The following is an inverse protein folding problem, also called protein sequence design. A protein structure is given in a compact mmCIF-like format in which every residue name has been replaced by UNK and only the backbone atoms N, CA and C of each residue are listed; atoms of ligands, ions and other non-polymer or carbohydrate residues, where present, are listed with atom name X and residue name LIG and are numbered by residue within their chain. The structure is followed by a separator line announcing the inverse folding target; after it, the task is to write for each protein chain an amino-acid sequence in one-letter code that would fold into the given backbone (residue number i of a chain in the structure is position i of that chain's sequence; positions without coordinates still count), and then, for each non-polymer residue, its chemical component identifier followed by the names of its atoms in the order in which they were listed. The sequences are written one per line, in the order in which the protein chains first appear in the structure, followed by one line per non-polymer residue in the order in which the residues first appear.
data_IF_892732611881
#
_entry.id   IF_892732611881
#
_cell.length_a   1.000
_cell.length_b   1.000
_cell.length_c   1.000
_cell.angle_alpha   90.00
_cell.angle_beta   90.00
_cell.angle_gamma   90.00
#
_symmetry.space_group_name_H-M   'P 1'
#
loop_
_entity.id
_entity.type
_entity.pdbx_description
1 polymer ?
#
# COMPACT_ATOMS: atom_id res chain seq x y z
N UNK A 1 -25.00 -30.40 -0.08
CA UNK A 1 -24.77 -29.71 -1.34
C UNK A 1 -24.76 -28.37 -1.36
N UNK A 2 -26.08 -28.05 -1.01
CA UNK A 2 -26.74 -27.25 -0.92
C UNK A 2 -26.35 -25.95 0.07
N UNK A 3 -25.76 -26.15 1.11
CA UNK A 3 -25.36 -25.41 2.00
C UNK A 3 -23.30 -24.85 1.70
N UNK A 4 -23.03 -25.84 0.77
CA UNK A 4 -21.68 -25.38 0.77
C UNK A 4 -22.34 -24.31 -0.67
N UNK A 5 -23.20 -24.18 -1.36
CA UNK A 5 -23.08 -23.49 -2.44
C UNK A 5 -23.88 -21.91 -2.06
N UNK A 6 -24.70 -22.40 -0.91
CA UNK A 6 -25.19 -21.23 0.06
C UNK A 6 -23.67 -20.44 0.57
N UNK A 7 -23.03 -21.18 0.98
CA UNK A 7 -21.85 -20.81 1.86
C UNK A 7 -20.85 -19.58 1.37
N UNK A 8 -20.61 -20.14 0.30
CA UNK A 8 -19.87 -19.73 -1.26
C UNK A 8 -19.90 -18.63 -1.96
N UNK A 9 -21.50 -18.32 -1.89
CA UNK A 9 -22.36 -17.38 -2.31
C UNK A 9 -22.67 -16.06 -1.26
N UNK A 10 -22.34 -16.53 0.07
CA UNK A 10 -22.33 -15.55 1.20
C UNK A 10 -21.07 -14.88 1.27
N UNK A 11 -20.23 -15.65 0.41
CA UNK A 11 -18.47 -15.33 1.10
C UNK A 11 -18.57 -13.80 0.06
N UNK A 12 -18.96 -14.62 -1.65
CA UNK A 12 -18.70 -13.75 -2.58
C UNK A 12 -19.48 -12.30 -2.79
N UNK A 13 -21.01 -12.27 -1.78
CA UNK A 13 -21.60 -11.33 -1.67
C UNK A 13 -20.58 -10.21 -0.76
N UNK A 14 -20.24 -10.78 0.63
CA UNK A 14 -19.36 -10.10 1.11
C UNK A 14 -17.92 -9.49 0.73
N UNK A 15 -17.50 -10.36 0.27
CA UNK A 15 -16.29 -9.69 -0.68
C UNK A 15 -16.52 -8.73 -1.98
N UNK A 16 -17.56 -8.73 -2.01
CA UNK A 16 -17.85 -7.64 -3.20
C UNK A 16 -18.28 -6.26 -2.21
N UNK A 17 -19.30 -6.57 -1.30
CA UNK A 17 -19.51 -5.23 -0.15
C UNK A 17 -18.18 -4.72 0.29
N UNK A 18 -17.29 -5.77 0.67
CA UNK A 18 -16.20 -5.10 1.43
C UNK A 18 -15.25 -4.36 0.23
N UNK A 19 -14.94 -4.81 -0.81
CA UNK A 19 -14.15 -4.12 -1.64
C UNK A 19 -14.83 -2.91 -2.37
N UNK A 20 -16.74 -3.06 -2.79
CA UNK A 20 -17.33 -1.47 -2.91
C UNK A 20 -16.67 -0.31 -1.80
N UNK A 21 -16.83 -0.48 -0.42
CA UNK A 21 -17.04 0.33 0.56
C UNK A 21 -15.08 0.40 1.14
N UNK A 22 -14.24 -0.25 0.38
CA UNK A 22 -12.55 0.08 0.26
C UNK A 22 -12.28 1.04 -0.70
N UNK A 23 -12.91 1.20 -1.61
CA UNK A 23 -12.87 1.88 -2.84
C UNK A 23 -13.89 3.70 -2.40
N UNK A 24 -14.85 3.62 -1.91
CA UNK A 24 -15.75 4.36 -0.97
C UNK A 24 -15.16 5.36 -0.29
N UNK A 25 -14.12 4.57 0.82
CA UNK A 25 -13.32 4.76 1.63
C UNK A 25 -12.35 5.78 1.27
N UNK A 26 -11.48 5.60 0.58
CA UNK A 26 -10.56 5.35 -0.56
C UNK A 26 -10.35 6.87 -1.10
N UNK A 27 -12.12 7.07 -1.43
CA UNK A 27 -12.90 8.25 -1.89
C UNK A 27 -12.95 9.21 -0.88
N UNK A 28 -13.77 9.16 -0.33
CA UNK A 28 -13.95 10.23 0.88
C UNK A 28 -12.36 10.36 1.61
N UNK A 29 -11.54 9.57 1.71
CA UNK A 29 -10.18 10.35 2.79
C UNK A 29 -9.76 11.31 1.69
N UNK A 30 -9.54 10.60 0.22
CA UNK A 30 -9.05 11.61 -0.82
C UNK A 30 -9.86 12.98 -0.89
N UNK A 31 -10.95 12.77 -1.04
CA UNK A 31 -11.78 13.90 -1.35
C UNK A 31 -11.66 14.90 -0.26
N UNK A 32 -11.91 14.46 1.51
CA UNK A 32 -11.94 15.00 2.43
C UNK A 32 -10.39 16.00 2.43
N UNK A 33 -9.13 15.18 2.06
CA UNK A 33 -8.01 15.50 2.23
C UNK A 33 -7.68 16.58 0.54
N UNK A 34 -8.26 16.64 -0.28
CA UNK A 34 -8.01 17.70 -1.09
C UNK A 34 -8.76 18.93 -1.24
N UNK A 35 -10.14 19.34 -0.31
CA UNK A 35 -10.89 19.61 0.31
C UNK A 35 -10.25 20.55 1.47
N UNK A 36 -9.54 19.89 2.54
CA UNK A 36 -8.42 20.28 3.37
C UNK A 36 -7.82 21.15 2.73
N UNK A 37 -6.86 21.00 2.10
CA UNK A 37 -5.93 21.47 1.48
C UNK A 37 -6.18 22.88 0.67
N UNK A 38 -7.29 22.67 0.17
CA UNK A 38 -7.94 23.94 -1.06
C UNK A 38 -8.09 25.04 0.52
N UNK A 39 -8.75 24.62 0.99
CA UNK A 39 -9.58 25.66 2.36
C UNK A 39 -8.31 26.45 2.79
N UNK A 40 -7.36 25.62 3.39
CA UNK A 40 -6.13 26.32 3.97
C UNK A 40 -4.89 26.74 3.06
N UNK A 41 -5.20 26.60 1.88
CA UNK A 41 -4.18 27.30 0.87
C UNK A 41 -2.76 25.79 0.72
N UNK A 42 -2.37 26.63 -0.70
CA UNK A 42 -1.39 25.62 -0.45
C UNK A 42 0.04 26.71 -0.32
N UNK A 43 0.18 27.81 0.57
CA UNK A 43 1.43 28.91 0.58
C UNK A 43 2.19 27.96 1.65
N UNK A 44 1.33 26.86 1.85
CA UNK A 44 2.24 26.41 3.13
C UNK A 44 2.30 24.79 2.89
N UNK A 45 4.29 24.65 2.57
CA UNK A 45 4.61 23.41 2.13
C UNK A 45 4.04 22.42 2.55
N UNK A 46 4.00 22.02 3.72
CA UNK A 46 2.96 21.33 4.97
C UNK A 46 1.55 20.62 4.00
N UNK A 47 0.51 21.89 3.57
CA UNK A 47 -0.35 21.80 3.11
C UNK A 47 -0.33 20.67 1.55
N UNK A 48 0.98 20.96 0.68
CA UNK A 48 1.62 20.41 -0.42
C UNK A 48 1.71 18.96 0.15
N UNK A 49 2.80 18.93 1.23
CA UNK A 49 3.13 17.25 1.37
C UNK A 49 1.98 16.71 2.10
N UNK A 50 0.76 17.37 2.69
CA UNK A 50 -0.40 16.49 3.02
C UNK A 50 -0.93 15.99 1.88
N UNK A 51 -1.36 16.68 0.80
CA UNK A 51 -1.77 16.72 -0.15
C UNK A 51 -1.03 15.32 -1.04
N UNK A 52 0.23 15.98 -2.17
CA UNK A 52 0.96 14.63 -2.42
C UNK A 52 1.10 13.69 -1.81
N UNK A 53 1.62 13.32 -0.39
CA UNK A 53 1.69 12.04 0.56
C UNK A 53 -0.29 11.33 0.56
N UNK A 54 -1.32 12.13 0.44
CA UNK A 54 -2.77 11.43 0.19
C UNK A 54 -2.89 11.25 -1.20
N UNK A 55 -2.62 11.64 -2.07
CA UNK A 55 -2.41 11.16 -3.50
C UNK A 55 -2.02 10.27 -3.71
N UNK A 56 -0.26 10.17 -3.29
CA UNK A 56 0.32 8.85 -3.31
C UNK A 56 -0.10 7.82 -2.79
N UNK A 57 -0.52 7.61 -1.36
CA UNK A 57 -0.66 6.23 -0.52
C UNK A 57 -1.93 6.14 -0.86
N UNK A 58 -3.19 6.86 -0.59
CA UNK A 58 -4.69 6.54 -0.50
C UNK A 58 -5.13 6.69 -1.48
N UNK A 59 -4.93 7.32 -2.43
CA UNK A 59 -5.49 7.22 -3.60
C UNK A 59 -5.06 6.26 -4.34
N UNK A 60 -3.83 6.82 -4.81
CA UNK A 60 -3.08 5.80 -6.27
C UNK A 60 -2.70 4.71 -5.63
N UNK A 61 -1.77 4.36 -5.08
CA UNK A 61 -0.92 3.33 -4.41
C UNK A 61 -2.13 2.29 -3.83
N UNK A 62 -3.52 2.94 -3.09
CA UNK A 62 -3.97 1.67 -2.44
C UNK A 62 -4.94 1.20 -4.13
N UNK A 63 -5.46 1.87 -4.77
CA UNK A 63 -6.45 1.72 -6.32
C UNK A 63 -5.33 0.65 -7.11
N UNK A 64 -4.18 1.15 -6.84
CA UNK A 64 -3.42 0.24 -7.74
C UNK A 64 -3.22 -1.32 -7.36
N UNK A 65 -3.36 -1.71 -5.34
CA UNK A 65 -3.11 -2.54 -5.18
C UNK A 65 -4.25 -3.05 -5.58
N UNK A 66 -5.97 -2.23 -5.21
CA UNK A 66 -6.72 -3.28 -5.05
C UNK A 66 -6.98 -3.11 -6.84
N UNK A 67 -6.67 -3.07 -7.72
CA UNK A 67 -6.67 -3.66 -8.85
C UNK A 67 -6.31 -4.77 -9.79
N UNK A 68 -5.62 -5.36 -8.69
CA UNK A 68 -4.90 -6.78 -8.68
C UNK A 68 -5.55 -7.52 -8.20
N UNK A 69 -6.43 -7.04 -7.21
CA UNK A 69 -7.38 -8.19 -6.16
C UNK A 69 -8.52 -8.76 -7.48
N UNK A 70 -8.34 -10.07 -7.24
CA UNK A 70 -9.39 -11.13 -8.10
C UNK A 70 -10.66 -10.58 -7.74
N UNK A 71 -11.18 -10.53 -6.66
CA UNK A 71 -12.50 -10.22 -6.18
C UNK A 71 -12.70 -8.65 -6.51
N UNK A 72 -11.62 -7.93 -7.55
CA UNK A 72 -12.49 -6.03 -7.23
C UNK A 72 -12.80 -6.33 -8.61
N UNK A 73 -14.30 -5.55 -7.91
CA UNK A 73 -15.43 -5.49 -8.73
C UNK A 73 -15.33 -4.55 -10.18
N UNK A 74 -14.01 -3.76 -10.31
CA UNK A 74 -14.01 -2.52 -11.39
C UNK A 74 -12.64 -3.12 -11.90
N UNK A 75 -11.87 -3.98 -11.90
CA UNK A 75 -11.31 -4.89 -12.51
C UNK A 75 -11.54 -6.49 -12.95
N UNK A 76 -12.98 -6.54 -13.10
CA UNK A 76 -13.24 -7.90 -13.12
C UNK A 76 -13.00 -8.44 -14.65
N UNK A 77 -13.17 -7.73 -15.39
CA UNK A 77 -13.52 -8.06 -16.64
C UNK A 77 -12.07 -7.83 -17.67
N UNK A 78 -11.41 -7.44 -16.72
CA UNK A 78 -9.94 -7.40 -17.48
C UNK A 78 -8.86 -8.40 -17.24
N UNK A 79 -8.09 -8.35 -18.52
CA UNK A 79 -7.32 -9.79 -18.35
C UNK A 79 -5.99 -9.29 -17.27
N UNK A 80 -5.61 -10.54 -17.31
CA UNK A 80 -3.85 -10.04 -16.13
C UNK A 80 -2.74 -8.81 -16.70
N UNK A 81 -3.10 -9.15 -17.77
CA UNK A 81 -1.94 -8.20 -18.29
C UNK A 81 -2.34 -7.06 -18.15
N UNK A 82 -3.39 -6.74 -18.43
CA UNK A 82 -4.19 -5.10 -18.49
C UNK A 82 -4.06 -4.65 -17.00
N UNK A 83 -4.61 -5.64 -15.86
CA UNK A 83 -4.72 -5.66 -14.33
C UNK A 83 -3.14 -5.21 -14.09
N UNK A 84 -2.44 -5.81 -14.21
CA UNK A 84 -0.54 -5.58 -14.16
C UNK A 84 -0.24 -4.23 -14.59
N UNK A 85 -1.11 -3.42 -15.55
CA UNK A 85 -0.62 -2.64 -16.64
C UNK A 85 -1.13 -1.35 -15.80
N UNK A 86 -2.29 -1.16 -15.49
CA UNK A 86 -3.10 -0.32 -14.34
C UNK A 86 -2.51 -0.28 -12.89
N UNK A 87 -2.03 -1.68 -12.32
CA UNK A 87 -1.01 -2.06 -10.87
C UNK A 87 -0.06 -0.82 -11.32
N UNK A 88 0.93 -1.20 -11.90
CA UNK A 88 2.27 -0.52 -12.08
C UNK A 88 2.40 1.11 -12.63
N UNK A 89 1.34 1.34 -13.36
CA UNK A 89 1.43 2.68 -14.05
C UNK A 89 1.05 3.65 -12.42
N UNK A 90 -0.35 2.90 -11.36
CA UNK A 90 -0.42 3.94 -10.12
C UNK A 90 -0.03 3.28 -9.48
N UNK A 91 0.75 2.70 -9.45
CA UNK A 91 1.92 2.41 -8.02
C UNK A 91 3.69 3.45 -8.53
N UNK A 92 3.57 3.80 -9.77
CA UNK A 92 4.61 4.56 -9.83
C UNK A 92 4.46 5.94 -10.36
N UNK A 93 3.57 6.56 -10.43
CA UNK A 93 2.80 7.69 -10.17
C UNK A 93 2.39 7.94 -8.82
N UNK A 94 1.56 7.21 -7.98
CA UNK A 94 1.28 7.27 -6.77
C UNK A 94 2.87 7.30 -5.95
N UNK A 95 3.78 6.16 -6.22
CA UNK A 95 5.28 6.07 -5.37
C UNK A 95 6.07 7.38 -5.53
N UNK A 96 5.78 7.86 -6.62
CA UNK A 96 6.71 9.51 -7.20
C UNK A 96 5.98 10.44 -5.91
N UNK A 97 4.77 11.10 -6.10
CA UNK A 97 4.32 11.51 -5.54
C UNK A 97 4.46 11.41 -4.32
N UNK A 98 4.54 9.90 -3.70
CA UNK A 98 4.75 9.81 -2.41
C UNK A 98 6.40 10.29 -1.97
N UNK A 99 7.11 10.64 -2.96
CA UNK A 99 8.84 10.33 -3.00
C UNK A 99 8.65 12.26 -2.65
N UNK A 100 8.47 12.58 -3.73
CA UNK A 100 8.15 13.64 -3.83
C UNK A 100 7.52 14.35 -2.63
N UNK A 101 6.25 14.31 -1.84
CA UNK A 101 5.57 14.35 -0.45
C UNK A 101 6.93 14.16 0.93
N UNK A 102 7.50 13.48 0.73
CA UNK A 102 8.37 12.97 1.65
C UNK A 102 10.05 13.68 1.66
N UNK A 103 10.68 14.24 0.58
CA UNK A 103 11.31 14.94 0.12
C UNK A 103 11.60 16.53 0.26
N UNK A 104 9.82 16.96 0.05
CA UNK A 104 9.58 18.00 0.15
C UNK A 104 9.62 18.47 1.94
N UNK A 105 9.02 17.71 2.77
CA UNK A 105 9.10 17.86 4.42
C UNK A 105 10.40 17.57 4.62
N UNK A 106 11.45 17.14 4.46
CA UNK A 106 12.28 16.42 4.51
C UNK A 106 13.47 17.96 4.60
N UNK A 107 13.59 18.82 3.25
CA UNK A 107 13.73 19.73 3.22
C UNK A 107 13.58 21.41 3.65
N UNK A 108 12.12 21.41 4.03
CA UNK A 108 11.42 22.12 4.31
C UNK A 108 11.74 22.08 5.87
N UNK A 109 11.64 21.01 6.78
CA UNK A 109 12.71 20.81 7.84
C UNK A 109 13.95 21.27 7.87
N UNK A 110 14.25 20.74 7.12
CA UNK A 110 16.25 20.99 7.36
C UNK A 110 16.58 22.74 6.84
N UNK A 111 15.64 22.99 6.15
CA UNK A 111 15.57 24.95 5.77
C UNK A 111 15.62 25.77 7.17
N UNK A 112 14.52 24.94 7.79
CA UNK A 112 13.82 25.83 8.96
C UNK A 112 15.23 25.42 10.48
N UNK A 113 15.67 24.89 10.00
CA UNK A 113 16.81 24.66 11.45
C UNK A 113 16.12 23.12 12.17
N UNK A 114 15.33 22.44 12.08
CA UNK A 114 13.98 21.57 12.69
C UNK A 114 14.91 20.38 12.64
N UNK A 115 14.70 19.49 13.47
CA UNK A 115 14.98 17.89 13.68
C UNK A 115 14.11 17.23 13.13
N UNK A 116 14.34 16.70 11.59
CA UNK A 116 13.81 16.35 10.45
C UNK A 116 12.58 15.20 11.39
N UNK A 117 13.51 13.94 11.85
CA UNK A 117 12.94 12.79 12.26
C UNK A 117 12.86 12.31 13.51
N UNK A 118 11.89 13.50 14.49
CA UNK A 118 11.70 13.34 15.94
C UNK A 118 10.64 12.77 16.22
N UNK A 119 9.47 13.14 15.41
CA UNK A 119 8.15 12.51 16.11
C UNK A 119 7.70 11.23 14.90
N UNK A 120 7.22 10.48 15.91
CA UNK A 120 6.83 8.84 15.69
C UNK A 120 6.51 8.59 14.37
N UNK A 121 5.57 10.00 13.69
CA UNK A 121 4.92 9.83 12.02
C UNK A 121 6.31 9.94 11.43
N UNK A 122 6.99 11.46 11.44
CA UNK A 122 8.18 11.07 10.63
C UNK A 122 9.21 9.97 10.75
N UNK A 123 9.25 9.28 11.71
CA UNK A 123 10.19 8.02 11.82
C UNK A 123 9.56 6.51 10.79
N UNK A 124 8.03 6.49 10.94
CA UNK A 124 7.10 5.06 10.68
C UNK A 124 7.04 6.22 8.59
N UNK A 125 7.20 7.04 8.44
CA UNK A 125 6.98 8.08 7.18
C UNK A 125 8.62 7.54 6.14
N UNK A 126 9.63 7.62 7.16
CA UNK A 126 10.96 7.67 6.70
C UNK A 126 11.25 5.72 6.09
N UNK A 127 10.80 4.90 7.46
CA UNK A 127 10.53 3.87 7.09
C UNK A 127 10.08 3.16 6.27
N UNK A 128 8.55 3.70 5.84
CA UNK A 128 7.50 3.56 4.82
C UNK A 128 8.48 3.81 3.17
N UNK A 129 9.08 4.44 3.53
CA UNK A 129 9.41 5.31 2.00
C UNK A 129 10.91 4.21 2.00
N UNK A 130 11.77 3.56 2.53
CA UNK A 130 12.91 2.68 1.88
C UNK A 130 12.55 1.38 1.57
N UNK A 131 11.08 0.99 2.22
CA UNK A 131 10.86 0.13 2.05
C UNK A 131 9.96 0.01 0.33
N UNK A 132 9.28 1.40 0.48
CA UNK A 132 8.73 1.99 -0.89
C UNK A 132 9.99 2.20 -1.84
N UNK A 133 10.80 2.45 -1.58
CA UNK A 133 12.14 2.49 -2.88
C UNK A 133 12.71 0.88 -3.42
N UNK A 134 12.53 0.27 -2.04
CA UNK A 134 13.10 -1.41 -2.13
C UNK A 134 11.97 -2.35 -3.21
N UNK A 135 10.97 -2.02 -3.03
CA UNK A 135 9.39 -2.64 -3.65
C UNK A 135 9.67 -1.84 -4.82
N UNK A 136 10.05 -1.01 -5.68
CA UNK A 136 9.73 0.00 -6.82
C UNK A 136 11.59 -1.16 -7.21
N UNK A 137 12.46 -1.10 -6.81
CA UNK A 137 13.26 -1.97 -7.42
C UNK A 137 13.45 -3.59 -7.91
N UNK A 138 12.75 -3.78 -6.41
CA UNK A 138 11.68 -5.58 -6.97
C UNK A 138 10.96 -5.73 -7.56
N UNK A 139 10.04 -4.81 -8.11
CA UNK A 139 8.90 -4.46 -9.18
C UNK A 139 9.18 -4.58 -10.37
N UNK A 140 10.12 -3.91 -10.33
CA UNK A 140 11.11 -3.23 -11.71
C UNK A 140 11.32 -4.84 -12.33
N UNK A 141 12.28 -5.20 -11.08
CA UNK A 141 13.02 -6.49 -11.29
C UNK A 141 11.88 -7.62 -11.86
N UNK A 142 10.74 -7.63 -11.12
CA UNK A 142 9.71 -8.54 -11.66
C UNK A 142 8.98 -8.21 -12.69
N UNK A 143 8.61 -6.94 -13.61
CA UNK A 143 8.35 -6.86 -14.37
C UNK A 143 9.13 -7.00 -15.51
N UNK A 144 10.71 -6.92 -15.46
CA UNK A 144 11.32 -6.98 -16.39
C UNK A 144 11.94 -8.77 -16.52
N UNK A 145 11.37 -9.28 -15.83
CA UNK A 145 11.83 -10.74 -15.21
C UNK A 145 12.43 -11.58 -16.37
N UNK A 146 11.59 -11.30 -17.59
CA UNK A 146 12.22 -12.00 -18.78
C UNK A 146 13.57 -11.61 -19.46
N UNK A 147 14.38 -10.48 -18.58
CA UNK A 147 15.55 -9.95 -19.14
C UNK A 147 16.44 -10.39 -18.17
N UNK A 148 15.73 -10.52 -16.88
CA UNK A 148 16.63 -10.59 -15.68
C UNK A 148 16.69 -12.27 -14.59
N UNK A 149 15.98 -13.36 -16.16
CA UNK A 149 16.34 -14.79 -15.46
C UNK A 149 17.33 -15.28 -14.92
N UNK A 150 18.28 -14.65 -15.39
CA UNK A 150 19.70 -15.01 -15.45
C UNK A 150 20.12 -14.89 -13.87
N UNK A 151 19.58 -13.78 -13.48
CA UNK A 151 20.43 -13.12 -12.25
C UNK A 151 19.28 -13.56 -11.14
N UNK A 152 18.39 -13.62 -11.30
CA UNK A 152 17.44 -14.13 -10.51
C UNK A 152 16.39 -14.36 -10.30
N UNK A 153 16.05 -15.51 -9.66
CA UNK A 153 14.94 -16.54 -10.15
C UNK A 153 13.70 -15.70 -10.13
N UNK A 154 12.39 -15.65 -10.93
CA UNK A 154 11.47 -15.15 -11.11
C UNK A 154 10.54 -14.76 -9.78
N UNK A 155 10.96 -15.94 -9.01
CA UNK A 155 10.13 -16.45 -7.68
C UNK A 155 9.74 -15.49 -6.59
N UNK A 156 11.76 -15.52 -6.36
CA UNK A 156 12.45 -14.80 -5.12
C UNK A 156 11.88 -13.20 -5.29
N UNK A 157 11.93 -12.59 -6.69
CA UNK A 157 11.95 -10.97 -7.52
C UNK A 157 10.46 -10.79 -7.31
N UNK A 158 8.73 -11.47 -7.27
CA UNK A 158 7.96 -11.05 -6.44
C UNK A 158 7.74 -11.73 -5.10
N UNK A 159 8.53 -12.41 -4.69
CA UNK A 159 8.14 -12.22 -2.83
C UNK A 159 8.91 -11.60 -2.50
N UNK A 160 10.00 -10.44 -2.55
CA UNK A 160 10.47 -9.82 -2.02
C UNK A 160 9.66 -8.30 -2.45
N UNK A 161 8.90 -8.36 -3.58
CA UNK A 161 8.15 -7.01 -4.08
C UNK A 161 7.06 -7.06 -3.26
N UNK A 162 6.55 -8.24 -2.98
CA UNK A 162 5.44 -8.60 -2.39
C UNK A 162 5.78 -8.02 -0.61
N UNK A 163 6.74 -8.99 -0.13
CA UNK A 163 7.29 -8.38 1.36
C UNK A 163 6.99 -6.93 1.20
N UNK A 164 8.21 -6.34 0.73
CA UNK A 164 8.69 -4.62 0.71
C UNK A 164 7.33 -4.16 0.42
N UNK A 165 6.76 -4.06 -0.54
CA UNK A 165 5.39 -2.92 -0.61
C UNK A 165 4.43 -3.36 0.44
N UNK A 166 4.10 -4.57 1.26
CA UNK A 166 3.28 -4.85 2.26
C UNK A 166 3.92 -4.10 3.42
N UNK A 167 5.29 -4.12 3.92
CA UNK A 167 5.72 -3.48 4.92
C UNK A 167 5.95 -1.95 4.13
N UNK A 168 5.77 -0.98 3.42
CA UNK A 168 5.88 0.04 2.63
C UNK A 168 4.38 0.49 3.13
N UNK A 169 3.25 0.02 2.56
CA UNK A 169 1.71 0.22 2.82
C UNK A 169 1.59 0.65 4.12
N UNK A 170 2.04 -1.09 5.07
CA UNK A 170 1.63 -0.80 6.55
C UNK A 170 2.46 0.25 7.25
N UNK A 171 3.37 0.60 7.18
CA UNK A 171 4.19 2.18 7.69
C UNK A 171 3.59 3.33 7.48
N UNK A 172 3.20 3.64 5.99
CA UNK A 172 2.58 4.50 5.42
C UNK A 172 1.84 5.06 5.99
N UNK A 173 0.28 4.17 5.90
CA UNK A 173 -0.64 4.23 6.43
C UNK A 173 -0.68 4.65 8.24
N UNK A 174 0.12 3.94 8.92
CA UNK A 174 0.58 4.11 9.97
C UNK A 174 0.70 5.46 10.55
N UNK A 175 2.04 5.78 9.72
CA UNK A 175 2.51 7.26 9.43
C UNK A 175 1.31 8.08 9.22
N UNK A 176 0.54 7.83 8.38
CA UNK A 176 -0.71 9.12 8.50
C UNK A 176 -1.56 8.63 8.99
N UNK A 177 -2.14 7.45 9.78
CA UNK A 177 -3.03 7.74 10.93
C UNK A 177 -2.69 8.34 12.55
N UNK A 178 -1.12 8.52 12.40
CA UNK A 178 -0.61 8.80 13.65
C UNK A 178 -0.76 10.57 13.26
N UNK A 179 -0.29 10.98 11.83
CA UNK A 179 -0.12 12.32 11.51
C UNK A 179 -1.63 13.08 12.13
N UNK A 180 -2.62 12.27 12.18
CA UNK A 180 -4.26 12.73 12.80
C UNK A 180 -4.27 13.16 13.89
N UNK A 181 -3.29 12.51 14.63
CA UNK A 181 -3.33 12.88 16.13
C UNK A 181 -1.91 13.85 16.45
N UNK A 182 -1.23 14.39 15.44
CA UNK A 182 -0.34 15.08 15.74
C UNK A 182 -0.58 16.21 16.41
N UNK A 183 0.16 16.86 17.53
CA UNK A 183 -0.01 18.18 17.91
C UNK A 183 -0.44 19.55 17.50
N UNK A 184 0.30 19.46 15.89
CA UNK A 184 -0.10 20.24 15.01
C UNK A 184 -1.49 19.99 14.13
N UNK A 185 -2.04 19.21 14.02
CA UNK A 185 -3.40 18.52 13.47
C UNK A 185 -4.16 19.10 14.55
N UNK A 186 -3.89 18.34 16.04
CA UNK A 186 -5.16 18.64 16.48
C UNK A 186 -6.06 19.83 17.47
N UNK A 187 -4.60 20.82 17.54
CA UNK A 187 -4.27 22.24 17.91
C UNK A 187 -5.52 23.28 16.83
N UNK A 188 -5.12 23.17 15.57
CA UNK A 188 -5.49 23.94 14.47
C UNK A 188 -6.57 24.02 13.50
N UNK A 189 -6.67 22.09 13.68
CA UNK A 189 -7.67 21.92 12.62
C UNK A 189 -9.14 21.00 12.53
N UNK A 190 -9.08 20.53 14.35
CA UNK A 190 -10.01 19.30 14.39
C UNK A 190 -11.22 20.17 15.28
N UNK A 191 -12.28 21.13 15.29
CA UNK A 191 -13.21 21.73 15.74
C UNK A 191 -14.47 20.73 16.28
N UNK A 192 -14.47 19.37 16.01
CA UNK A 192 -15.74 18.57 15.56
C UNK A 192 -15.71 17.23 15.60
N UNK A 193 -13.88 16.42 15.98
CA UNK A 193 -13.75 15.20 16.52
C UNK A 193 -13.30 14.09 14.68
N UNK A 194 -13.31 15.45 13.65
CA UNK A 194 -13.43 14.44 12.54
C UNK A 194 -12.45 13.99 12.13
N UNK A 195 -11.27 14.30 13.35
CA UNK A 195 -9.95 13.35 13.04
C UNK A 195 -9.96 11.71 13.56
N UNK A 196 -10.96 11.42 14.33
CA UNK A 196 -11.34 10.22 14.47
C UNK A 196 -12.37 9.26 13.59
N UNK A 197 -12.71 10.01 12.69
CA UNK A 197 -13.53 9.23 11.51
C UNK A 197 -12.30 8.91 10.96
N UNK A 198 -12.03 9.83 10.28
CA UNK A 198 -11.07 9.96 9.73
C UNK A 198 -9.59 8.67 9.68
N UNK A 199 -9.24 8.69 11.45
CA UNK A 199 -8.55 7.73 11.18
C UNK A 199 -9.02 6.12 11.79
N UNK A 200 -10.84 6.16 11.70
CA UNK A 200 -11.45 4.79 11.19
C UNK A 200 -10.87 4.64 10.23
N UNK A 201 -11.64 5.65 9.48
CA UNK A 201 -11.34 5.41 7.70
C UNK A 201 -10.28 4.91 6.68
N UNK A 202 -8.72 5.02 7.43
CA UNK A 202 -7.47 5.22 7.41
C UNK A 202 -7.35 3.58 7.53
N UNK A 203 -7.95 3.34 8.92
CA UNK A 203 -7.47 1.88 9.28
C UNK A 203 -8.29 1.24 8.55
N UNK A 204 -9.39 1.30 7.85
CA UNK A 204 -10.70 0.38 7.43
C UNK A 204 -9.54 0.21 5.94
N UNK A 205 -9.49 1.61 5.74
CA UNK A 205 -8.17 1.12 3.86
C UNK A 205 -7.21 0.03 4.19
N UNK A 206 -6.84 0.61 5.30
CA UNK A 206 -5.31 -0.52 5.51
C UNK A 206 -5.85 -2.09 5.58
N UNK A 207 -6.56 -2.45 6.44
CA UNK A 207 -7.21 -3.40 6.86
C UNK A 207 -7.58 -4.16 5.12
N UNK A 208 -8.44 -3.77 4.33
CA UNK A 208 -8.99 -4.13 3.19
C UNK A 208 -8.06 -4.12 2.23
N UNK A 209 -7.30 -3.20 2.14
CA UNK A 209 -6.46 -3.54 0.87
C UNK A 209 -5.61 -4.57 0.83
N UNK A 210 -4.86 -4.88 2.33
CA UNK A 210 -4.20 -5.44 2.40
C UNK A 210 -4.64 -7.57 2.41
N UNK A 211 -6.13 -7.25 2.28
CA UNK A 211 -6.29 -8.91 2.33
C UNK A 211 -5.54 -9.69 1.02
N UNK A 212 -5.64 -8.75 -0.01
CA UNK A 212 -5.35 -9.36 -1.39
C UNK A 212 -3.77 -9.95 -1.26
N UNK A 213 -2.69 -8.88 -0.99
CA UNK A 213 -1.43 -9.09 -0.94
C UNK A 213 -1.00 -10.05 -0.06
N UNK A 214 -1.73 -10.22 1.42
CA UNK A 214 -1.20 -11.10 2.09
C UNK A 214 -1.87 -12.63 1.92
N UNK A 215 -3.15 -12.85 1.23
CA UNK A 215 -3.35 -13.96 0.57
C UNK A 215 -2.08 -14.32 -0.22
N UNK A 216 -1.47 -13.31 -0.84
CA UNK A 216 -0.73 -13.67 -2.02
C UNK A 216 0.63 -14.33 -1.63
N UNK A 217 0.78 -13.12 -0.22
CA UNK A 217 2.37 -13.83 0.62
C UNK A 217 2.47 -15.06 1.08
N UNK A 218 1.30 -15.45 1.70
CA UNK A 218 0.85 -16.63 2.26
C UNK A 218 0.95 -17.55 1.22
N UNK A 219 0.54 -17.71 0.07
CA UNK A 219 0.84 -18.54 -1.02
C UNK A 219 2.67 -18.85 -1.31
N UNK A 220 3.00 -17.56 -1.50
CA UNK A 220 4.41 -17.68 -1.91
C UNK A 220 5.43 -18.41 -0.66
N UNK A 221 4.99 -18.19 0.81
CA UNK A 221 5.61 -18.88 1.68
C UNK A 221 5.72 -20.22 1.68
N UNK A 222 4.39 -20.71 1.40
CA UNK A 222 3.85 -22.18 1.28
C UNK A 222 4.45 -22.90 0.41
N UNK A 223 4.39 -22.30 -0.49
CA UNK A 223 5.26 -22.86 -2.02
C UNK A 223 6.87 -23.06 -1.67
N UNK A 224 7.50 -21.58 -1.09
CA UNK A 224 9.15 -21.74 -0.86
C UNK A 224 9.30 -22.77 0.26
N UNK A 225 8.36 -22.89 1.08
CA UNK A 225 8.40 -24.31 2.16
C UNK A 225 8.50 -25.47 1.99
N UNK A 226 7.48 -25.98 0.48
CA UNK A 226 7.56 -27.39 -0.25
C UNK A 226 8.43 -27.66 -0.81
N UNK A 227 9.17 -26.34 -1.94
CA UNK A 227 10.21 -26.80 -2.46
C UNK A 227 11.77 -27.41 -1.76
N UNK A 228 11.50 -26.52 -0.54
CA UNK A 228 13.04 -26.79 0.16
C UNK A 228 12.93 -27.79 1.25
N UNK A 229 11.59 -28.44 1.21
CA UNK A 229 11.44 -29.50 1.78
C UNK A 229 11.70 -30.66 0.69
N UNK A 230 11.34 -30.83 0.02
CA UNK A 230 11.21 -31.87 -1.10
C UNK A 230 12.82 -31.84 -1.78
N UNK A 231 13.60 -30.70 -1.98
CA UNK A 231 15.01 -30.52 -2.02
C UNK A 231 16.06 -31.62 -0.99
N UNK A 232 15.27 -31.46 0.21
CA UNK A 232 15.66 -32.01 1.34
C UNK A 232 15.82 -33.08 1.59
N UNK A 233 14.75 -33.76 1.10
CA UNK A 233 14.45 -35.16 0.76
C UNK A 233 15.69 -35.96 -0.47
N UNK A 234 15.45 -35.34 -2.06
CA UNK A 234 16.18 -35.68 -2.35
C UNK A 234 17.76 -35.92 -2.52
N UNK A 235 17.94 -35.05 -1.56
CA UNK A 235 19.49 -34.69 -1.26
C UNK A 235 19.81 -36.22 0.13
N UNK A 236 18.98 -36.41 0.39
CA UNK A 236 18.67 -37.34 1.53
C UNK A 236 18.67 -39.08 0.39
N UNK A 237 18.08 -38.72 -0.11
CA UNK A 237 18.17 -40.40 -0.85
C UNK A 237 19.23 -40.43 -1.49
N UNK A 238 19.94 -39.82 -2.54
CA UNK A 238 21.17 -39.49 -2.85
C UNK A 238 22.61 -40.16 -1.90
N UNK A 239 22.13 -40.24 -0.62
CA UNK A 239 22.84 -40.84 0.56
C UNK A 239 22.86 -42.00 0.37
N UNK A 240 21.71 -42.71 0.00
CA UNK A 240 21.39 -43.90 0.87
C UNK A 240 22.17 -45.06 -0.83
#
# INVERSE_FOLDING_TARGET
MSSKIEKRSALEKLEICVNTLNHTFIGIATFYTIWYCINYGFDKSHTLHVLLASLGYVLLMAEGIMSMYNGNTFTLFMTRSQKTNIHWILQATGGSLRLAAFFLEVVQRANAGKKVFHIWHARMGLVSAIFLCLSIFSGCSALFSNRFKNYLRPLFSKFFHNLFSICSFVFGFVAMIIAYNTRSWAKNYDPGNIRYVMIGILSSILLFTLIGPLKTFCRHVKITLSTTSEQKEEKNDEKI
#
